data_IF_519069815519
#
_entry.id   IF_519069815519
#
_cell.length_a   1.000
_cell.length_b   1.000
_cell.length_c   1.000
_cell.angle_alpha   90.00
_cell.angle_beta   90.00
_cell.angle_gamma   90.00
#
_symmetry.space_group_name_H-M   'P 1'
#
loop_
_entity.id
_entity.type
_entity.pdbx_description
1 polymer ?
#
# COMPACT_ATOMS: atom_id res chain seq x y z
N UNK A 1 -36.38 44.81 -4.89
CA UNK A 1 -35.17 44.93 -3.98
C UNK A 1 -34.57 43.92 -3.85
N UNK A 2 -34.16 42.71 -5.06
CA UNK A 2 -33.89 41.22 -4.94
C UNK A 2 -32.29 41.10 -4.38
N UNK A 3 -31.92 40.59 -3.41
CA UNK A 3 -30.84 40.34 -2.49
C UNK A 3 -30.16 39.24 -3.56
N UNK A 4 -29.46 38.85 -4.17
CA UNK A 4 -28.87 38.13 -4.60
C UNK A 4 -28.02 37.55 -3.97
N UNK A 5 -28.17 36.37 -3.51
CA UNK A 5 -27.57 35.58 -1.95
C UNK A 5 -26.16 34.87 -3.08
N UNK A 6 -25.54 36.00 -2.70
CA UNK A 6 -23.75 35.16 -3.44
C UNK A 6 -23.34 34.01 -2.45
N UNK A 7 -23.82 32.83 -3.54
CA UNK A 7 -22.96 31.50 -3.14
C UNK A 7 -21.58 31.56 -3.43
N UNK A 8 -20.89 31.40 -1.63
CA UNK A 8 -19.63 31.36 -1.48
C UNK A 8 -19.18 30.35 -2.03
N UNK A 9 -18.82 29.84 -3.42
CA UNK A 9 -17.85 28.83 -3.49
C UNK A 9 -16.98 28.47 -2.30
N UNK A 10 -17.08 27.42 -1.86
CA UNK A 10 -15.97 26.98 -0.90
C UNK A 10 -14.60 26.72 -1.68
N UNK A 11 -13.83 27.54 -1.48
CA UNK A 11 -12.71 27.13 -2.31
C UNK A 11 -11.53 26.14 -0.91
N UNK A 12 -11.38 24.94 -2.12
CA UNK A 12 -10.72 23.88 -1.70
C UNK A 12 -9.60 24.37 -0.83
N UNK A 13 -9.36 23.90 0.50
CA UNK A 13 -7.91 24.24 1.27
C UNK A 13 -6.79 24.03 0.53
N UNK A 14 -5.81 24.74 0.53
CA UNK A 14 -4.66 24.51 -0.05
C UNK A 14 -3.34 25.26 0.96
N UNK A 15 -1.80 25.27 0.02
CA UNK A 15 -1.27 24.88 1.24
C UNK A 15 -0.72 26.64 1.19
N UNK A 16 -1.95 27.82 0.74
CA UNK A 16 -1.50 29.03 1.21
C UNK A 16 -2.51 29.22 2.42
N UNK A 17 -3.25 28.51 2.47
CA UNK A 17 -3.90 28.62 3.90
C UNK A 17 -2.95 27.90 5.34
N UNK A 18 -1.40 27.82 5.06
CA UNK A 18 -0.93 27.41 6.02
C UNK A 18 0.18 28.24 6.63
N UNK A 19 -0.02 28.65 8.26
CA UNK A 19 0.68 29.74 8.20
C UNK A 19 2.32 30.12 7.38
N UNK A 20 2.48 31.54 7.14
CA UNK A 20 3.52 31.74 6.15
C UNK A 20 4.46 31.29 6.61
N UNK A 21 5.76 30.84 6.10
CA UNK A 21 6.98 29.83 6.53
C UNK A 21 6.87 28.77 6.76
N UNK A 22 5.28 28.42 7.32
CA UNK A 22 5.20 26.96 7.42
C UNK A 22 5.45 25.66 6.32
N UNK A 23 5.21 26.06 4.94
CA UNK A 23 5.02 25.16 4.06
C UNK A 23 5.84 24.21 3.55
N UNK A 24 7.50 24.70 3.59
CA UNK A 24 8.59 24.03 3.52
C UNK A 24 8.49 22.39 4.94
N UNK A 25 8.55 22.71 5.95
CA UNK A 25 8.43 22.21 7.04
C UNK A 25 7.29 21.05 6.96
N UNK A 26 5.72 21.76 6.82
CA UNK A 26 4.35 20.96 6.60
C UNK A 26 4.93 19.65 5.32
N UNK A 27 5.11 20.38 4.20
CA UNK A 27 5.32 19.55 3.30
C UNK A 27 6.52 18.66 3.79
N UNK A 28 7.50 18.73 3.72
CA UNK A 28 8.32 17.77 4.12
C UNK A 28 8.66 16.75 5.79
N UNK A 29 8.62 17.38 6.24
CA UNK A 29 8.42 16.60 7.66
C UNK A 29 6.96 16.21 8.04
N UNK A 30 6.00 17.00 8.39
CA UNK A 30 4.79 16.80 8.71
C UNK A 30 3.68 15.92 7.78
N UNK A 31 3.71 16.40 6.88
CA UNK A 31 2.67 15.41 6.03
C UNK A 31 3.34 13.37 6.09
N UNK A 32 4.77 13.36 5.59
CA UNK A 32 5.36 12.14 5.96
C UNK A 32 4.53 11.73 7.27
N UNK A 33 5.15 12.44 8.57
CA UNK A 33 4.95 11.90 9.76
C UNK A 33 3.27 11.37 9.88
N UNK A 34 2.27 12.57 9.54
CA UNK A 34 1.13 11.93 8.96
C UNK A 34 0.64 10.73 8.49
N UNK A 35 1.77 10.71 7.42
CA UNK A 35 1.55 9.11 6.45
C UNK A 35 1.72 8.14 7.22
N UNK A 36 2.65 8.32 8.24
CA UNK A 36 3.32 7.30 8.97
C UNK A 36 2.70 6.65 10.06
N UNK A 37 1.58 7.62 10.52
CA UNK A 37 1.05 7.81 11.65
C UNK A 37 -0.13 7.04 10.91
N UNK A 38 -1.13 7.42 9.91
CA UNK A 38 -2.33 6.83 9.29
C UNK A 38 -1.71 5.46 8.65
N UNK A 39 -0.62 5.13 8.66
CA UNK A 39 -0.22 3.38 7.86
C UNK A 39 -0.04 2.66 9.09
N UNK A 40 -0.43 3.37 10.75
CA UNK A 40 -0.15 2.78 11.92
C UNK A 40 -1.42 2.05 12.24
N UNK A 41 -2.35 2.76 12.23
CA UNK A 41 -3.85 2.57 12.64
C UNK A 41 -4.43 1.32 11.98
N UNK A 42 -5.21 0.72 12.86
CA UNK A 42 -6.21 -0.43 12.25
C UNK A 42 -6.84 -0.46 11.11
N UNK A 43 -7.47 0.54 10.48
CA UNK A 43 -8.25 1.04 9.79
C UNK A 43 -7.95 2.45 9.06
N UNK A 44 -7.41 2.36 7.89
CA UNK A 44 -6.72 3.95 7.18
C UNK A 44 -8.50 4.77 6.41
N UNK A 45 -9.07 3.70 6.66
CA UNK A 45 -10.52 4.69 5.68
C UNK A 45 -11.43 5.14 6.88
N UNK A 46 -11.28 5.01 8.57
CA UNK A 46 -11.72 5.41 9.76
C UNK A 46 -11.35 6.47 10.03
N UNK A 47 -11.91 7.90 9.18
CA UNK A 47 -11.20 9.35 9.89
C UNK A 47 -11.96 9.50 10.92
N UNK A 48 -12.76 9.21 11.62
CA UNK A 48 -13.26 9.41 13.03
C UNK A 48 -12.06 9.59 13.71
N UNK A 49 -12.59 10.65 14.63
CA UNK A 49 -11.52 11.15 15.97
C UNK A 49 -10.24 11.05 15.27
N UNK A 50 -9.93 12.20 13.94
CA UNK A 50 -8.71 12.29 13.84
C UNK A 50 -8.06 13.73 14.34
N UNK A 51 -8.99 14.65 14.77
CA UNK A 51 -8.76 15.89 15.23
C UNK A 51 -7.52 15.48 16.50
N UNK A 52 -7.36 15.24 17.40
CA UNK A 52 -6.69 14.76 18.65
C UNK A 52 -5.53 14.07 18.26
N UNK A 53 -5.36 13.16 17.52
CA UNK A 53 -4.00 12.77 17.25
C UNK A 53 -3.14 13.79 16.08
N UNK A 54 -3.92 14.31 15.26
CA UNK A 54 -3.22 15.14 14.33
C UNK A 54 -2.85 16.85 15.18
N UNK A 55 -3.61 17.03 16.11
CA UNK A 55 -3.25 18.43 16.80
C UNK A 55 -2.02 17.67 17.74
N UNK A 56 -2.19 16.36 17.89
CA UNK A 56 -0.80 16.54 18.82
C UNK A 56 0.71 16.16 18.13
N UNK A 57 0.08 15.84 16.70
CA UNK A 57 1.40 16.03 15.65
C UNK A 57 1.92 17.42 15.66
N UNK A 58 0.50 18.18 15.08
CA UNK A 58 0.56 19.21 14.62
C UNK A 58 1.77 20.08 16.18
N UNK A 59 1.18 20.41 17.19
CA UNK A 59 1.61 20.82 18.28
C UNK A 59 3.54 20.32 18.84
N UNK A 60 3.84 18.94 17.91
CA UNK A 60 4.96 18.70 18.19
C UNK A 60 5.77 18.88 17.32
N UNK A 61 5.42 19.24 15.86
CA UNK A 61 6.18 19.02 14.69
C UNK A 61 6.04 20.96 14.12
N UNK A 62 5.18 21.49 14.39
CA UNK A 62 5.12 23.15 14.02
C UNK A 62 5.09 23.73 14.64
N UNK A 63 5.38 23.35 16.14
CA UNK A 63 6.13 24.48 17.20
C UNK A 63 6.20 25.83 17.10
N UNK A 64 6.38 26.58 15.90
CA UNK A 64 7.17 27.75 15.75
C UNK A 64 5.46 27.98 14.77
N UNK A 65 4.73 27.19 14.49
CA UNK A 65 3.16 27.69 13.69
C UNK A 65 2.02 27.29 14.96
N UNK A 66 1.79 27.72 15.99
CA UNK A 66 1.16 27.13 17.03
C UNK A 66 -0.18 27.47 16.20
N UNK A 67 -0.85 26.51 15.94
CA UNK A 67 -2.59 26.24 15.23
C UNK A 67 -3.18 25.41 16.56
N UNK A 68 -4.31 25.69 17.00
CA UNK A 68 -5.57 25.09 17.34
C UNK A 68 -6.83 24.10 16.49
N UNK A 69 -7.05 23.19 15.86
CA UNK A 69 -8.18 23.50 15.11
C UNK A 69 -9.79 23.35 16.16
N UNK A 70 -10.51 23.69 15.05
CA UNK A 70 -11.88 23.98 15.67
C UNK A 70 -12.20 23.34 15.65
N UNK A 71 -12.47 22.67 14.46
CA UNK A 71 -13.35 21.55 14.17
C UNK A 71 -13.03 20.67 12.88
N UNK A 72 -13.59 20.00 12.08
CA UNK A 72 -13.44 19.15 11.15
C UNK A 72 -13.23 20.27 9.70
N UNK A 73 -14.17 21.19 9.94
CA UNK A 73 -14.09 22.49 8.56
C UNK A 73 -12.83 23.10 8.82
N UNK A 74 -11.93 23.36 9.84
CA UNK A 74 -10.86 23.83 9.92
C UNK A 74 -9.90 23.78 8.66
N UNK A 75 -9.23 24.87 7.92
CA UNK A 75 -8.67 24.68 6.70
C UNK A 75 -7.32 23.67 7.21
N UNK A 76 -6.59 23.98 7.97
CA UNK A 76 -5.86 23.26 8.06
C UNK A 76 -5.62 21.89 8.28
N UNK A 77 -6.96 21.59 8.77
CA UNK A 77 -7.10 20.05 9.57
C UNK A 77 -7.66 19.77 7.92
N UNK A 78 -8.82 19.84 7.33
CA UNK A 78 -9.13 19.74 6.31
C UNK A 78 -7.73 19.28 4.96
N UNK A 79 -6.88 20.41 4.99
CA UNK A 79 -5.65 20.38 4.04
C UNK A 79 -4.91 19.07 4.55
N UNK A 80 -4.48 18.44 5.94
CA UNK A 80 -4.37 17.21 6.24
C UNK A 80 -5.03 16.00 5.94
N UNK A 81 -6.51 16.50 6.17
CA UNK A 81 -7.40 14.98 5.45
C UNK A 81 -7.12 15.01 3.98
N UNK A 82 -6.84 16.01 3.04
CA UNK A 82 -6.57 15.76 1.91
C UNK A 82 -5.12 15.37 1.33
N UNK A 83 -4.19 15.51 2.85
CA UNK A 83 -3.00 14.65 2.31
C UNK A 83 -2.88 12.97 2.45
N UNK A 84 -4.01 12.63 3.52
CA UNK A 84 -4.46 11.48 3.63
C UNK A 84 -5.04 10.59 2.82
N UNK A 85 -5.99 11.46 2.12
CA UNK A 85 -6.38 11.36 0.99
C UNK A 85 -5.67 11.13 -0.70
N UNK A 86 -4.29 12.02 -0.54
CA UNK A 86 -3.55 11.72 -1.55
C UNK A 86 -2.52 10.90 -1.54
N UNK A 87 -2.35 10.33 0.08
CA UNK A 87 -1.76 8.71 0.12
C UNK A 87 -2.32 7.92 0.01
N UNK A 88 -3.15 7.51 0.07
CA UNK A 88 -4.45 6.09 -0.22
C UNK A 88 -4.35 6.43 -1.64
N UNK A 89 -4.69 7.38 -2.26
CA UNK A 89 -4.85 7.59 -3.99
C UNK A 89 -3.33 7.25 -4.32
N UNK A 90 -2.65 7.38 -4.23
CA UNK A 90 -1.08 7.11 -4.35
C UNK A 90 -0.54 5.54 -4.19
N UNK A 91 -0.84 4.99 -3.37
CA UNK A 91 -0.66 3.22 -2.58
C UNK A 91 -1.97 2.70 -3.86
N UNK A 92 -3.06 3.39 -4.03
CA UNK A 92 -3.62 3.01 -5.01
C UNK A 92 -3.08 2.63 -6.51
N UNK A 93 -2.61 3.82 -6.65
CA UNK A 93 -1.85 3.72 -7.97
C UNK A 93 -1.06 2.78 -8.39
N UNK A 94 0.08 2.65 -7.08
CA UNK A 94 0.97 1.67 -7.06
C UNK A 94 0.73 0.66 -6.87
N UNK A 95 -0.35 0.02 -6.78
CA UNK A 95 -1.32 -1.73 -6.70
C UNK A 95 -1.69 -1.58 -8.31
N UNK A 96 -2.72 -0.75 -8.77
CA UNK A 96 -3.08 -1.26 -10.22
C UNK A 96 -2.01 -1.52 -11.04
N UNK A 97 -0.74 -0.24 -10.84
CA UNK A 97 0.70 -0.87 -11.69
C UNK A 97 1.20 -2.11 -11.21
N UNK A 98 1.44 -2.23 -10.41
CA UNK A 98 1.32 -3.41 -10.03
C UNK A 98 0.45 -5.03 -10.05
N UNK A 99 -0.84 -4.86 -10.57
CA UNK A 99 -1.72 -5.57 -11.11
C UNK A 99 -1.55 -5.80 -12.79
N UNK A 100 -1.25 -4.42 -13.19
CA UNK A 100 -1.04 -4.32 -14.67
C UNK A 100 0.16 -4.98 -14.81
N UNK A 101 1.49 -4.99 -14.15
CA UNK A 101 2.26 -5.47 -14.41
C UNK A 101 2.30 -7.02 -14.08
N UNK A 102 1.80 -7.73 -13.34
CA UNK A 102 1.40 -8.86 -13.25
C UNK A 102 0.67 -9.70 -14.83
N UNK A 103 -0.44 -8.78 -14.84
CA UNK A 103 -0.78 -9.37 -16.18
C UNK A 103 -0.34 -9.53 -17.27
N UNK A 104 0.27 -8.38 -17.92
CA UNK A 104 1.74 -8.32 -18.64
C UNK A 104 2.83 -9.46 -18.93
N UNK A 105 2.65 -10.15 -17.54
CA UNK A 105 3.85 -10.73 -16.77
C UNK A 105 3.70 -12.35 -17.76
N UNK A 106 2.58 -12.86 -18.16
CA UNK A 106 1.69 -14.17 -17.91
C UNK A 106 1.09 -14.07 -19.15
N UNK A 107 1.16 -14.72 -19.95
CA UNK A 107 -0.19 -14.84 -21.27
C UNK A 107 -1.27 -15.17 -20.84
N UNK A 108 -1.42 -15.79 -19.70
CA UNK A 108 -2.81 -16.67 -19.09
C UNK A 108 -3.72 -15.13 -18.98
N UNK A 109 -3.22 -13.94 -18.68
CA UNK A 109 -4.03 -12.99 -18.06
C UNK A 109 -4.23 -12.17 -19.49
N UNK A 110 -4.24 -12.24 -20.77
CA UNK A 110 -4.03 -11.61 -22.05
C UNK A 110 -5.53 -11.31 -21.76
N UNK A 111 -6.91 -12.01 -21.43
CA UNK A 111 -7.45 -11.54 -21.66
C UNK A 111 -8.70 -11.15 -20.41
N UNK A 112 -9.94 -11.02 -20.31
CA UNK A 112 -10.88 -10.35 -18.84
C UNK A 112 -11.07 -11.92 -18.29
N UNK A 113 -11.24 -12.80 -19.06
CA UNK A 113 -12.28 -13.73 -18.08
C UNK A 113 -10.28 -14.49 -17.83
N UNK A 114 -9.07 -14.30 -18.01
CA UNK A 114 -8.09 -14.36 -17.65
C UNK A 114 -7.54 -13.62 -16.01
N UNK A 115 -8.37 -12.58 -16.17
CA UNK A 115 -8.16 -11.44 -15.50
C UNK A 115 -9.53 -11.71 -14.19
N UNK A 116 -10.20 -11.99 -15.06
CA UNK A 116 -11.27 -12.55 -13.86
C UNK A 116 -11.27 -14.03 -12.85
N UNK A 117 -10.47 -15.04 -13.93
CA UNK A 117 -10.35 -16.46 -13.24
C UNK A 117 -9.05 -15.92 -12.02
N UNK A 118 -8.02 -14.83 -12.16
CA UNK A 118 -7.11 -14.67 -11.49
C UNK A 118 -7.72 -14.00 -10.04
N UNK A 119 -8.76 -13.29 -10.39
CA UNK A 119 -9.26 -12.34 -9.11
C UNK A 119 -10.33 -13.53 -8.03
N UNK A 120 -11.27 -14.38 -8.77
CA UNK A 120 -11.52 -15.72 -8.07
C UNK A 120 -10.83 -16.31 -7.44
N UNK A 121 -9.37 -17.12 -8.00
CA UNK A 121 -8.34 -17.56 -6.91
C UNK A 121 -7.72 -16.81 -6.31
N UNK A 122 -7.57 -15.56 -6.13
CA UNK A 122 -7.03 -14.44 -5.47
C UNK A 122 -7.60 -14.50 -4.38
N UNK A 123 -8.85 -14.02 -4.53
CA UNK A 123 -9.91 -14.13 -3.52
C UNK A 123 -10.65 -15.76 -2.65
N UNK A 124 -10.15 -16.39 -3.01
CA UNK A 124 -10.99 -17.71 -3.02
C UNK A 124 -10.65 -18.13 -1.24
N UNK A 125 -10.59 -19.25 -0.93
CA UNK A 125 -10.13 -19.58 0.40
C UNK A 125 -9.04 -19.19 1.24
N UNK A 126 -8.28 -19.15 2.05
CA UNK A 126 -7.36 -19.20 2.55
C UNK A 126 -6.46 -17.35 2.20
N UNK A 127 -7.26 -16.74 0.82
CA UNK A 127 -6.94 -15.62 0.36
C UNK A 127 -5.03 -16.14 -0.46
N UNK A 128 -5.13 -16.96 -1.57
CA UNK A 128 -4.05 -16.79 -2.02
C UNK A 128 -2.83 -15.66 -2.63
N UNK A 129 -3.15 -14.44 -2.77
CA UNK A 129 -2.79 -13.25 -2.98
C UNK A 129 -1.70 -12.82 -1.46
N UNK A 130 -2.24 -13.29 -0.42
CA UNK A 130 -1.31 -12.87 0.23
C UNK A 130 -0.02 -13.58 0.28
N UNK A 131 0.39 -14.73 -0.75
CA UNK A 131 1.17 -15.87 -0.79
C UNK A 131 2.07 -15.76 -1.47
N UNK A 132 3.63 -15.51 -1.46
CA UNK A 132 4.77 -15.30 -2.65
C UNK A 132 4.77 -16.82 -3.30
N UNK A 133 4.47 -17.64 -2.09
CA UNK A 133 4.75 -19.09 -2.77
C UNK A 133 3.69 -20.05 -2.79
N UNK A 134 3.22 -20.59 -3.65
CA UNK A 134 1.90 -21.69 -3.33
C UNK A 134 2.40 -22.73 -3.82
N UNK A 135 2.84 -24.30 -3.02
CA UNK A 135 2.95 -25.42 -3.46
C UNK A 135 1.52 -26.42 -3.40
N UNK A 136 1.26 -27.06 -4.47
CA UNK A 136 0.42 -28.29 -4.37
C UNK A 136 1.22 -29.47 -4.15
N UNK A 137 0.56 -30.20 -3.55
CA UNK A 137 0.92 -31.96 -3.53
C UNK A 137 0.04 -32.26 -3.97
N UNK A 138 0.25 -33.92 -3.93
CA UNK A 138 -0.53 -35.49 -4.48
C UNK A 138 -1.24 -34.94 -3.31
N UNK A 139 -2.54 -35.28 -2.90
CA UNK A 139 -3.62 -35.56 -1.94
C UNK A 139 -4.18 -34.20 -1.44
N UNK A 140 -4.05 -32.83 -2.80
CA UNK A 140 -4.87 -31.92 -2.66
C UNK A 140 -4.16 -30.94 -1.21
N UNK A 141 -2.82 -31.22 -0.85
CA UNK A 141 -2.58 -30.55 0.33
C UNK A 141 -1.65 -29.30 -0.59
N UNK A 142 -2.14 -28.34 0.11
CA UNK A 142 -1.55 -26.93 -0.45
C UNK A 142 -0.86 -26.10 0.71
N UNK A 143 0.55 -25.77 0.62
CA UNK A 143 0.74 -25.17 1.08
C UNK A 143 1.27 -23.56 0.60
N UNK A 144 1.04 -22.91 2.02
CA UNK A 144 0.99 -21.02 1.62
C UNK A 144 2.38 -20.86 2.18
N UNK A 145 3.46 -20.09 2.02
CA UNK A 145 4.60 -20.20 1.61
C UNK A 145 4.77 -18.53 1.74
N UNK A 146 5.59 -17.94 2.52
CA UNK A 146 5.70 -16.69 1.93
C UNK A 146 4.52 -15.61 2.54
N UNK A 147 3.83 -15.70 3.25
CA UNK A 147 2.87 -14.52 3.84
C UNK A 147 3.37 -12.88 3.55
N UNK A 148 2.35 -12.19 2.78
CA UNK A 148 2.63 -11.36 2.48
C UNK A 148 3.48 -10.43 2.00
N UNK A 149 3.97 -11.24 1.22
CA UNK A 149 5.42 -11.13 0.14
C UNK A 149 4.92 -11.31 -1.43
N UNK A 150 3.81 -11.14 -1.68
CA UNK A 150 3.42 -11.48 -2.99
C UNK A 150 3.77 -9.66 -3.69
N UNK A 151 3.78 -9.88 -5.13
CA UNK A 151 4.70 -8.90 -5.90
C UNK A 151 4.05 -7.43 -5.93
N UNK A 152 2.29 -7.74 -5.80
CA UNK A 152 1.19 -6.90 -5.26
C UNK A 152 1.41 -5.52 -4.06
N UNK A 153 1.48 -6.57 -3.20
CA UNK A 153 1.76 -6.08 -1.74
C UNK A 153 3.12 -5.54 -1.55
N UNK A 154 4.25 -6.15 -2.12
CA UNK A 154 5.61 -5.47 -2.17
C UNK A 154 6.13 -4.23 -2.74
N UNK A 155 5.17 -4.06 -3.87
CA UNK A 155 5.05 -3.18 -4.32
C UNK A 155 4.38 -1.42 -4.33
N UNK A 156 3.36 -2.08 -3.56
CA UNK A 156 2.79 -1.07 -2.41
C UNK A 156 3.51 -0.80 -1.33
N UNK A 157 4.22 -1.46 -0.79
CA UNK A 157 4.71 -1.33 0.34
C UNK A 157 6.17 -0.58 0.00
N UNK A 158 6.46 -0.57 -1.12
CA UNK A 158 7.74 0.18 -1.62
C UNK A 158 7.22 1.13 -2.39
N UNK A 159 5.88 1.69 -2.72
CA UNK A 159 5.34 2.85 -2.46
C UNK A 159 4.95 3.72 -1.26
N UNK A 160 4.87 3.11 -0.33
CA UNK A 160 4.53 3.71 0.90
C UNK A 160 6.15 4.11 1.54
N UNK A 161 6.93 3.23 1.19
CA UNK A 161 8.28 3.40 1.86
C UNK A 161 9.00 4.98 0.87
N UNK A 162 8.91 5.32 -0.07
CA UNK A 162 8.65 5.88 -1.10
C UNK A 162 8.37 7.28 -0.05
N UNK A 163 7.35 7.61 -0.30
CA UNK A 163 6.37 8.54 0.42
C UNK A 163 6.84 8.91 2.07
N UNK A 164 7.65 7.99 2.51
CA UNK A 164 8.04 8.30 3.97
C UNK A 164 9.90 8.61 3.82
N UNK A 165 10.44 8.71 2.74
CA UNK A 165 11.68 8.64 2.35
C UNK A 165 12.06 10.40 2.91
N UNK A 166 11.37 11.13 2.91
CA UNK A 166 11.96 12.52 3.35
C UNK A 166 12.47 12.34 4.93
N UNK A 167 11.56 11.46 5.84
CA UNK A 167 11.42 11.68 6.99
C UNK A 167 12.40 10.23 7.65
N UNK A 168 12.98 9.37 6.50
CA UNK A 168 13.90 8.40 6.67
C UNK A 168 15.14 8.43 7.47
N UNK A 169 15.53 8.09 8.52
CA UNK A 169 16.78 8.35 8.97
C UNK A 169 17.37 9.25 10.23
N UNK A 170 15.75 10.00 10.31
CA UNK A 170 15.34 10.94 11.43
C UNK A 170 14.47 10.44 12.56
N UNK A 171 14.72 9.57 13.55
CA UNK A 171 14.11 8.90 14.74
C UNK A 171 13.43 9.82 15.89
N UNK A 172 14.10 11.26 15.37
CA UNK A 172 13.68 12.37 16.01
C UNK A 172 12.62 12.76 16.20
N UNK A 173 12.00 12.24 14.85
CA UNK A 173 10.85 12.87 14.23
C UNK A 173 9.55 12.48 14.89
N UNK A 174 9.65 11.25 15.13
CA UNK A 174 8.37 10.43 15.63
C UNK A 174 8.87 9.64 16.62
N UNK A 175 8.99 9.82 17.64
CA UNK A 175 9.53 9.76 19.12
C UNK A 175 8.51 10.01 19.48
N UNK A 176 6.98 10.41 19.38
CA UNK A 176 5.46 9.95 19.56
C UNK A 176 4.80 8.74 19.11
N UNK A 177 5.57 7.88 18.37
CA UNK A 177 4.79 6.69 18.26
C UNK A 177 5.24 5.71 18.58
N UNK A 178 4.82 4.89 19.52
CA UNK A 178 4.80 3.68 20.42
C UNK A 178 4.19 2.37 18.82
N UNK A 179 3.66 2.09 18.07
CA UNK A 179 3.53 1.86 17.27
C UNK A 179 4.57 1.85 16.29
N UNK A 180 5.28 1.16 15.07
CA UNK A 180 5.82 1.23 13.97
C UNK A 180 5.22 0.26 12.90
N UNK A 181 4.26 -0.59 13.45
CA UNK A 181 3.80 -1.93 12.37
C UNK A 181 2.79 -0.75 10.92
N UNK A 182 3.00 -0.92 10.18
CA UNK A 182 1.85 -0.21 9.16
C UNK A 182 1.17 -0.88 9.10
N UNK A 183 0.14 -1.10 9.31
CA UNK A 183 -0.73 -2.30 9.68
C UNK A 183 -2.15 -1.48 8.62
N UNK A 184 -2.42 -0.67 8.62
CA UNK A 184 -3.43 0.25 7.87
C UNK A 184 -2.87 0.43 6.27
N UNK A 185 -1.65 0.33 6.09
CA UNK A 185 -0.91 0.43 4.80
C UNK A 185 -1.21 -1.22 4.07
N UNK A 186 -1.12 -2.02 4.80
CA UNK A 186 -1.16 -3.36 4.37
C UNK A 186 -2.46 -3.63 3.49
N UNK A 187 -3.83 -3.03 4.86
CA UNK A 187 -5.30 -3.41 4.11
C UNK A 187 -5.76 -1.84 2.86
N UNK A 188 -4.83 -1.32 3.00
CA UNK A 188 -5.09 -0.54 1.61
C UNK A 188 -4.53 -1.19 0.50
N UNK A 189 -3.64 -2.50 0.32
CA UNK A 189 -2.75 -3.00 -0.70
C UNK A 189 -4.06 -4.08 -1.40
N UNK A 190 -5.41 -4.31 -0.21
CA UNK A 190 -6.39 -5.08 -0.68
C UNK A 190 -7.73 -4.16 -0.49
N UNK A 191 -8.01 -3.08 -0.78
CA UNK A 191 -9.48 -1.92 -0.76
C UNK A 191 -9.14 -1.43 -1.72
N UNK A 192 -8.35 -1.10 -2.97
CA UNK A 192 -8.39 0.03 -3.69
C UNK A 192 -9.54 -0.54 -5.00
N UNK A 193 -10.09 0.24 -5.05
CA UNK A 193 -11.45 -0.01 -6.47
C UNK A 193 -10.81 0.81 -7.08
N UNK A 194 -10.05 0.54 -8.28
CA UNK A 194 -9.93 1.21 -9.91
C UNK A 194 -11.28 1.69 -9.96
N UNK A 195 -11.79 2.58 -9.83
CA UNK A 195 -12.90 3.07 -10.22
C UNK A 195 -12.69 3.83 -11.70
N UNK A 196 -12.23 3.40 -12.87
CA UNK A 196 -12.15 3.75 -14.29
C UNK A 196 -13.20 2.95 -14.56
N UNK A 197 -14.75 2.84 -14.93
CA UNK A 197 -15.72 2.73 -15.88
C UNK A 197 -15.24 1.78 -16.90
N UNK A 198 -15.89 0.79 -17.32
CA UNK A 198 -16.71 0.08 -17.45
C UNK A 198 -16.66 -1.54 -17.42
N UNK A 199 -17.82 -2.00 -16.62
CA UNK A 199 -18.13 -3.60 -16.35
C UNK A 199 -17.17 -4.47 -15.18
N UNK A 200 -17.12 -3.95 -14.40
CA UNK A 200 -17.10 -5.08 -13.54
C UNK A 200 -16.06 -5.95 -12.98
N UNK A 201 -14.49 -5.71 -12.37
CA UNK A 201 -14.21 -6.59 -11.68
C UNK A 201 -13.15 -6.25 -11.22
N UNK A 202 -13.21 -5.78 -9.78
CA UNK A 202 -11.33 -5.11 -8.80
C UNK A 202 -11.77 -5.38 -7.56
N UNK A 203 -10.97 -5.48 -6.83
CA UNK A 203 -10.54 -5.48 -5.32
C UNK A 203 -11.15 -4.76 -4.54
N UNK A 204 -12.85 -4.62 -4.45
CA UNK A 204 -13.88 -3.72 -3.84
C UNK A 204 -13.85 -4.02 -2.33
N UNK A 205 -14.04 -3.22 -1.69
CA UNK A 205 -14.50 -3.61 -0.19
C UNK A 205 -16.08 -3.67 -0.28
N UNK A 206 -16.77 -3.55 -1.24
CA UNK A 206 -17.93 -3.62 -1.52
C UNK A 206 -18.23 -5.81 -1.93
N UNK A 207 -16.87 -6.19 -2.65
CA UNK A 207 -17.31 -7.84 -2.74
C UNK A 207 -16.23 -8.32 -1.47
N UNK A 208 -15.99 -7.53 -0.42
CA UNK A 208 -14.69 -8.29 0.40
C UNK A 208 -15.85 -8.73 2.11
N UNK A 209 -16.36 -7.81 2.20
CA UNK A 209 -18.11 -8.25 3.23
C UNK A 209 -16.99 -8.58 4.25
N UNK A 210 -17.30 -10.13 4.93
CA UNK A 210 -16.82 -10.69 6.07
C UNK A 210 -14.96 -11.08 5.94
N UNK A 211 -14.54 -10.84 4.69
CA UNK A 211 -13.19 -11.38 3.92
C UNK A 211 -12.27 -10.53 4.62
N UNK A 212 -12.82 -9.14 4.75
CA UNK A 212 -11.75 -7.57 5.25
C UNK A 212 -11.79 -7.99 6.50
N UNK A 213 -12.52 -8.58 7.56
CA UNK A 213 -12.39 -9.01 8.65
C UNK A 213 -11.51 -10.27 9.04
N UNK A 214 -11.35 -11.24 8.13
CA UNK A 214 -9.92 -12.36 8.32
C UNK A 214 -8.93 -11.55 7.84
N UNK A 215 -8.55 -10.86 6.82
CA UNK A 215 -7.55 -10.06 6.47
C UNK A 215 -6.57 -9.21 7.75
N UNK A 216 -7.83 -7.94 7.97
CA UNK A 216 -7.50 -7.59 9.08
C UNK A 216 -7.15 -8.47 10.20
N UNK A 217 -7.71 -9.12 10.67
CA UNK A 217 -7.17 -10.13 11.61
C UNK A 217 -5.64 -11.00 11.12
N UNK A 218 -5.72 -10.90 10.24
CA UNK A 218 -4.55 -11.99 9.35
C UNK A 218 -3.02 -11.30 9.92
N UNK A 219 -3.29 -9.96 9.57
CA UNK A 219 -2.27 -8.60 9.54
C UNK A 219 -2.27 -8.38 10.92
N UNK A 220 -3.16 -8.83 12.03
CA UNK A 220 -2.49 -7.73 13.55
C UNK A 220 -1.89 -9.31 14.32
N UNK A 221 -2.32 -10.51 13.42
CA UNK A 221 -0.80 -11.36 13.78
C UNK A 221 0.19 -11.78 13.61
N UNK A 222 0.46 -10.37 12.42
CA UNK A 222 1.65 -10.40 12.27
C UNK A 222 2.71 -9.72 12.73
N UNK A 223 3.24 -11.02 13.49
CA UNK A 223 4.79 -10.95 14.52
C UNK A 223 5.89 -9.62 13.90
N UNK A 224 6.54 -9.07 14.98
CA UNK A 224 6.91 -8.32 14.39
C UNK A 224 8.56 -8.43 13.49
N UNK A 225 9.04 -9.63 13.89
CA UNK A 225 10.05 -10.20 12.75
C UNK A 225 9.30 -10.54 11.42
N UNK A 226 8.06 -10.33 10.76
CA UNK A 226 8.01 -10.65 9.24
C UNK A 226 7.40 -9.41 9.25
N UNK A 227 7.40 -8.47 9.60
CA UNK A 227 7.43 -6.83 9.39
C UNK A 227 8.36 -6.96 8.98
N UNK A 228 9.85 -7.13 9.70
CA UNK A 228 10.85 -6.74 9.51
C UNK A 228 11.48 -7.74 7.99
N UNK A 229 11.20 -8.98 7.45
CA UNK A 229 10.88 -9.42 6.34
C UNK A 229 10.41 -8.93 5.52
N UNK A 230 8.63 -8.32 5.48
CA UNK A 230 8.04 -7.73 4.59
C UNK A 230 9.15 -6.49 4.22
N UNK A 231 9.47 -5.48 4.86
CA UNK A 231 9.95 -4.07 4.82
C UNK A 231 11.40 -4.44 3.89
N UNK A 232 12.48 -5.10 4.55
CA UNK A 232 13.50 -5.91 3.84
C UNK A 232 13.01 -6.35 2.32
N UNK A 233 12.10 -7.19 1.67
CA UNK A 233 11.79 -7.26 0.68
C UNK A 233 11.27 -6.35 -0.22
N UNK A 234 10.18 -5.13 0.34
CA UNK A 234 10.01 -4.07 0.03
C UNK A 234 10.75 -3.14 -0.95
N UNK A 235 11.80 -3.00 0.10
CA UNK A 235 13.47 -2.04 -0.31
C UNK A 235 14.09 -2.72 -1.22
N UNK A 236 13.62 -4.20 -2.17
CA UNK A 236 14.32 -4.08 -3.05
C UNK A 236 13.75 -3.71 -4.84
N UNK A 237 12.08 -3.92 -4.00
CA UNK A 237 11.74 -3.16 -5.13
C UNK A 237 11.69 -1.34 -5.70
N UNK A 238 12.20 -0.89 -4.13
CA UNK A 238 13.01 0.64 -4.36
C UNK A 238 13.80 0.49 -4.64
N UNK A 239 14.56 0.13 -5.04
CA UNK A 239 16.41 -0.35 -5.50
C UNK A 239 16.40 -0.36 -7.12
N UNK A 240 15.70 -0.77 -7.70
CA UNK A 240 15.23 -1.15 -8.47
C UNK A 240 14.54 -0.92 -10.10
N UNK A 241 14.57 0.40 -10.66
CA UNK A 241 13.80 1.15 -11.49
C UNK A 241 13.99 0.19 -12.80
N UNK A 242 13.08 -0.46 -13.27
CA UNK A 242 13.38 -1.78 -14.27
C UNK A 242 14.13 -3.38 -14.08
N UNK A 243 13.45 -4.00 -13.16
CA UNK A 243 13.78 -5.23 -12.85
C UNK A 243 12.63 -6.11 -13.23
N UNK A 244 11.63 -6.32 -14.22
CA UNK A 244 11.32 -7.45 -14.75
C UNK A 244 11.68 -8.34 -14.11
N UNK A 245 10.44 -9.32 -13.54
CA UNK A 245 11.02 -10.51 -12.55
C UNK A 245 11.74 -11.48 -14.01
N UNK A 246 13.09 -11.45 -13.35
CA UNK A 246 13.99 -12.11 -13.94
C UNK A 246 14.34 -13.54 -12.93
N UNK A 247 13.25 -14.80 -13.48
CA UNK A 247 13.17 -16.16 -13.37
C UNK A 247 14.65 -16.35 -12.87
N UNK A 248 14.83 -16.60 -11.39
CA UNK A 248 16.39 -17.25 -11.11
C UNK A 248 15.93 -18.94 -11.06
N UNK A 249 15.51 -18.84 -12.07
CA UNK A 249 15.66 -20.57 -12.46
C UNK A 249 17.60 -20.95 -12.77
N UNK A 250 18.36 -21.07 -11.53
CA UNK A 250 19.43 -21.17 -11.63
C UNK A 250 19.86 -22.35 -13.11
N UNK A 251 20.02 -21.90 -14.02
CA UNK A 251 20.39 -23.23 -15.27
C UNK A 251 22.13 -23.38 -14.46
N UNK A 252 21.98 -24.89 -13.93
CA UNK A 252 23.12 -25.57 -14.10
C UNK A 252 23.07 -26.38 -15.33
N UNK A 253 23.55 -25.81 -16.27
CA UNK A 253 24.92 -26.26 -17.11
C UNK A 253 24.12 -27.49 -17.82
N UNK A 254 24.38 -27.67 -19.18
CA UNK A 254 24.49 -28.48 -20.17
C UNK A 254 25.76 -29.83 -19.87
N UNK A 255 25.51 -30.65 -20.03
CA UNK A 255 26.42 -31.66 -20.91
C UNK A 255 25.72 -32.87 -21.48
N UNK A 256 25.35 -32.85 -22.66
CA UNK A 256 24.63 -33.77 -23.43
C UNK A 256 25.70 -34.00 -24.45
N UNK A 257 26.94 -34.93 -24.02
CA UNK A 257 27.87 -35.56 -24.76
C UNK A 257 28.19 -37.09 -23.70
N UNK A 258 27.64 -37.84 -24.53
CA UNK A 258 27.49 -39.55 -24.61
C UNK A 258 26.85 -39.84 -25.68
N UNK A 259 27.58 -40.18 -27.00
CA UNK A 259 27.03 -40.59 -28.30
C UNK A 259 26.95 -42.35 -27.09
N UNK A 260 26.29 -43.25 -27.57
CA UNK A 260 25.93 -44.39 -27.94
C UNK A 260 26.95 -44.92 -28.92
N UNK A 261 28.32 -46.51 -28.35
CA UNK A 261 28.97 -46.95 -29.36
C UNK A 261 28.43 -48.31 -28.78
N UNK A 262 28.08 -48.65 -29.84
CA UNK A 262 27.45 -50.06 -30.03
C UNK A 262 28.69 -51.16 -29.77
N UNK A 263 28.87 -52.19 -29.69
CA UNK A 263 29.27 -53.25 -30.57
C UNK A 263 30.72 -53.87 -29.81
N UNK A 264 30.94 -54.78 -29.53
CA UNK A 264 31.71 -56.23 -29.64
C UNK A 264 32.86 -56.29 -29.01
N UNK A 265 33.35 -57.27 -28.37
CA UNK A 265 33.49 -58.42 -28.51
C UNK A 265 32.94 -59.49 -27.80
#
# INVERSE_FOLDING_TARGET
MNAVASSKSHQAPSNLDLPAGSQCIFITQFVPILWKYIGTRENPWITDALIEPIQVLWYTLMVDWPHKFSDENDLIYCLCMQKIYDWCKALGKAMLEAMEALWASDKKYFDLEGHKAYVEYALGPRLPFLYGKIDCYENDIVLMLKAFLTPLILQTFAAHLSLLAPIEGNSKLYTAFTNNNPCSMLILTVTIDVATKKSELSFLDTHWGTKMLYYIESIKRIKKRKYVEILAEAQQYHATPDAGYQDDCMQIVVSSDIKPSEDKE
#
